data_IF_624301685947
#
_entry.id   IF_624301685947
#
_cell.length_a   1.000
_cell.length_b   1.000
_cell.length_c   1.000
_cell.angle_alpha   90.00
_cell.angle_beta   90.00
_cell.angle_gamma   90.00
#
_symmetry.space_group_name_H-M   'P 1'
#
loop_
_entity.id
_entity.type
_entity.pdbx_description
1 polymer ?
#
# COMPACT_ATOMS: atom_id res chain seq x y z
N UNK A 1 -3.44 20.85 3.97
CA UNK A 1 -4.52 20.09 3.78
C UNK A 1 -3.83 18.87 4.95
N UNK A 2 -4.48 18.43 5.83
CA UNK A 2 -4.43 16.34 6.84
C UNK A 2 -3.69 15.85 5.23
N UNK A 3 -2.81 15.06 5.35
CA UNK A 3 -2.34 13.81 4.62
C UNK A 3 -2.06 12.86 5.71
N UNK A 4 -2.56 11.83 5.27
CA UNK A 4 -2.73 10.21 5.76
C UNK A 4 -1.55 9.66 5.06
N UNK A 5 -0.49 9.11 5.86
CA UNK A 5 0.36 8.44 5.83
C UNK A 5 0.51 6.59 6.14
N UNK A 6 0.01 5.97 5.08
CA UNK A 6 -0.09 4.55 5.15
C UNK A 6 1.14 3.88 5.25
N UNK A 7 2.00 3.08 5.95
CA UNK A 7 3.20 2.42 5.55
C UNK A 7 3.02 0.87 5.03
N UNK A 8 4.15 0.43 4.35
CA UNK A 8 4.19 -0.26 3.21
C UNK A 8 5.33 -1.54 3.55
N UNK A 9 5.18 -2.27 4.19
CA UNK A 9 5.94 -3.20 3.96
C UNK A 9 6.04 -4.61 2.84
N UNK A 10 7.23 -4.67 2.21
CA UNK A 10 7.20 -5.72 1.14
C UNK A 10 8.08 -6.40 1.60
N UNK A 11 8.34 -7.54 1.34
CA UNK A 11 9.24 -9.03 2.42
C UNK A 11 9.68 -9.34 0.77
N UNK A 12 11.30 -8.75 0.70
CA UNK A 12 12.20 -9.55 -0.24
C UNK A 12 12.88 -10.34 0.59
N UNK A 13 13.35 -11.32 -0.37
CA UNK A 13 13.31 -13.32 0.02
C UNK A 13 14.22 -13.28 1.71
N UNK A 14 14.91 -12.16 2.15
CA UNK A 14 15.79 -11.97 3.15
C UNK A 14 15.60 -11.27 4.35
N UNK A 15 14.35 -10.42 4.38
CA UNK A 15 14.13 -9.09 5.54
C UNK A 15 12.75 -8.86 5.37
N UNK A 16 12.20 -8.41 5.97
CA UNK A 16 11.23 -7.59 6.49
C UNK A 16 11.40 -5.93 6.57
N UNK A 17 11.47 -5.42 6.00
CA UNK A 17 11.72 -3.72 5.91
C UNK A 17 10.77 -2.48 5.13
N UNK A 18 10.90 -1.78 5.92
CA UNK A 18 9.47 -0.48 5.76
C UNK A 18 10.73 -0.43 4.38
N UNK A 19 9.62 -1.01 3.35
CA UNK A 19 9.51 0.11 1.65
C UNK A 19 9.08 0.82 1.27
N UNK A 20 7.93 1.12 1.38
CA UNK A 20 7.34 2.56 0.91
C UNK A 20 6.36 2.86 1.75
N UNK A 21 5.71 4.12 1.15
CA UNK A 21 4.73 4.63 1.89
C UNK A 21 3.20 5.43 0.83
N UNK A 22 1.96 5.15 1.22
CA UNK A 22 0.91 5.36 0.79
C UNK A 22 0.63 6.76 1.28
N UNK A 23 0.69 7.64 0.45
CA UNK A 23 -0.03 8.73 1.04
C UNK A 23 -1.54 9.48 0.14
N UNK A 24 -2.67 9.66 1.38
CA UNK A 24 -3.98 9.94 1.06
C UNK A 24 -4.19 11.45 1.67
N UNK A 25 -4.41 11.94 0.34
CA UNK A 25 -5.71 13.59 0.86
C UNK A 25 -6.58 12.65 1.99
N UNK A 26 -6.21 13.85 2.75
CA UNK A 26 -7.59 14.15 3.80
C UNK A 26 -6.96 13.18 5.35
N UNK A 27 -7.85 13.29 6.10
CA UNK A 27 -7.57 12.74 7.46
C UNK A 27 -8.35 11.22 7.36
N UNK A 28 -7.82 9.79 7.83
CA UNK A 28 -8.67 8.80 7.73
C UNK A 28 -9.28 8.55 9.20
N UNK A 29 -10.45 8.71 8.92
CA UNK A 29 -10.96 7.91 10.27
C UNK A 29 -10.75 6.65 10.75
N UNK A 30 -11.08 6.61 12.14
CA UNK A 30 -10.83 4.98 12.81
C UNK A 30 -11.64 3.74 11.83
N UNK A 31 -13.20 4.22 11.58
CA UNK A 31 -14.53 3.28 11.11
C UNK A 31 -13.52 2.94 9.20
N UNK A 32 -13.06 4.21 8.84
CA UNK A 32 -12.07 4.09 7.17
C UNK A 32 -11.02 2.94 7.52
N UNK A 33 -10.63 2.84 8.42
CA UNK A 33 -9.02 2.32 8.52
C UNK A 33 -9.86 0.83 8.91
N UNK A 34 -10.71 0.72 9.72
CA UNK A 34 -11.33 -0.84 10.21
C UNK A 34 -11.76 -1.34 8.85
N UNK A 35 -12.61 -0.25 7.78
CA UNK A 35 -12.72 -0.99 6.41
C UNK A 35 -12.15 -1.28 5.38
N UNK A 36 -11.33 -0.61 5.70
CA UNK A 36 -9.60 -0.94 4.96
C UNK A 36 -9.09 -2.26 5.05
N UNK A 37 -8.95 -2.72 6.24
CA UNK A 37 -8.65 -3.68 7.22
C UNK A 37 -9.56 -4.58 6.76
N UNK A 38 -10.78 -4.76 6.91
CA UNK A 38 -11.81 -5.83 6.90
C UNK A 38 -11.88 -6.54 5.00
N UNK A 39 -11.09 -5.13 4.18
CA UNK A 39 -10.91 -5.38 2.54
C UNK A 39 -9.53 -5.87 2.72
N UNK A 40 -8.56 -6.26 3.40
CA UNK A 40 -7.47 -6.98 3.17
C UNK A 40 -7.29 -8.23 3.49
N UNK A 41 -6.18 -8.82 2.69
CA UNK A 41 -6.38 -10.54 2.93
C UNK A 41 -5.64 -10.88 4.15
N UNK A 42 -6.08 -11.78 5.29
CA UNK A 42 -5.88 -11.53 6.66
C UNK A 42 -5.62 -10.37 7.35
N UNK A 43 -6.51 -9.30 6.91
CA UNK A 43 -6.29 -7.80 7.31
C UNK A 43 -5.25 -7.21 7.03
N UNK A 44 -3.93 -7.48 5.92
CA UNK A 44 -3.14 -6.74 5.97
C UNK A 44 -2.26 -7.12 4.64
N UNK A 45 -2.66 -7.79 3.88
CA UNK A 45 -2.20 -8.19 2.72
C UNK A 45 -2.92 -7.55 1.37
N UNK A 46 -2.26 -7.01 0.26
CA UNK A 46 -2.80 -6.36 -0.50
C UNK A 46 -1.46 -6.72 -1.80
N UNK A 47 -2.69 -6.85 -3.40
CA UNK A 47 -1.87 -6.58 -4.55
C UNK A 47 -1.66 -4.96 -4.88
N UNK A 48 -0.79 -4.06 -4.72
CA UNK A 48 -0.52 -2.72 -4.99
C UNK A 48 -1.40 -2.37 -6.33
N UNK A 49 -0.38 -3.26 -7.32
CA UNK A 49 -0.90 -2.97 -8.45
C UNK A 49 -2.87 -2.64 -9.18
N UNK A 50 -3.49 -3.60 -8.07
CA UNK A 50 -4.68 -3.83 -8.38
C UNK A 50 -5.54 -2.72 -7.56
N UNK A 51 -4.57 -1.59 -7.15
CA UNK A 51 -5.27 -0.77 -6.81
C UNK A 51 -4.79 0.47 -7.23
N UNK A 52 -3.79 0.28 -8.42
CA UNK A 52 -3.25 1.95 -9.05
C UNK A 52 -1.72 2.13 -8.12
N UNK A 53 -1.42 1.45 -7.77
CA UNK A 53 -0.14 1.56 -6.73
C UNK A 53 1.24 1.11 -7.40
N UNK A 54 2.07 1.78 -7.32
CA UNK A 54 3.34 0.84 -7.75
C UNK A 54 4.04 -0.30 -6.72
N UNK A 55 4.19 -1.80 -7.77
CA UNK A 55 4.70 -2.76 -6.72
C UNK A 55 6.06 -2.11 -6.64
N UNK A 56 6.37 -2.70 -5.09
CA UNK A 56 8.48 -2.25 -4.63
C UNK A 56 8.74 -2.99 -5.75
N UNK A 57 8.89 -4.38 -6.22
CA UNK A 57 9.93 -5.03 -6.77
C UNK A 57 9.72 -5.60 -7.95
N UNK A 58 8.85 -4.45 -8.97
CA UNK A 58 8.78 -4.46 -10.31
C UNK A 58 9.69 -4.23 -11.34
N UNK A 59 10.68 -3.28 -10.33
CA UNK A 59 12.09 -2.72 -11.17
C UNK A 59 13.19 -3.38 -10.71
N UNK A 60 13.07 -4.49 -9.45
CA UNK A 60 13.95 -4.92 -9.05
C UNK A 60 14.59 -6.70 -10.01
N UNK A 61 13.66 -7.38 -10.36
CA UNK A 61 13.82 -8.19 -10.55
C UNK A 61 12.99 -8.27 -12.10
N UNK A 62 13.62 -8.96 -13.41
CA UNK A 62 12.63 -9.43 -14.55
C UNK A 62 11.86 -10.30 -14.60
N UNK A 63 11.77 -11.21 -13.51
CA UNK A 63 10.94 -12.40 -13.23
C UNK A 63 9.33 -12.11 -12.55
N UNK A 64 9.42 -10.51 -12.11
CA UNK A 64 8.47 -10.33 -11.23
C UNK A 64 7.29 -9.85 -11.96
N UNK A 65 5.72 -10.36 -11.42
CA UNK A 65 5.50 -11.52 -10.48
C UNK A 65 6.10 -12.90 -10.52
N UNK A 66 6.90 -13.44 -9.80
CA UNK A 66 7.04 -15.25 -9.94
C UNK A 66 7.05 -15.81 -8.76
N UNK A 67 7.26 -17.33 -8.72
CA UNK A 67 7.38 -17.99 -8.00
C UNK A 67 8.25 -17.53 -6.61
N UNK A 68 9.05 -16.97 -6.55
CA UNK A 68 10.00 -16.62 -5.22
C UNK A 68 9.81 -14.97 -5.08
N UNK A 69 8.88 -14.48 -5.86
CA UNK A 69 8.53 -12.91 -5.49
C UNK A 69 7.31 -12.79 -6.04
N UNK A 70 6.59 -12.21 -4.94
CA UNK A 70 5.27 -12.43 -5.65
C UNK A 70 4.30 -10.74 -5.19
N UNK A 71 3.58 -10.46 -5.97
CA UNK A 71 2.89 -9.13 -5.81
C UNK A 71 1.84 -8.59 -4.61
N UNK A 72 2.62 -9.48 -3.56
CA UNK A 72 1.77 -8.88 -1.99
C UNK A 72 2.66 -7.90 -1.09
N UNK A 73 1.65 -7.46 -0.84
CA UNK A 73 2.63 -6.09 -0.02
C UNK A 73 1.53 -5.90 1.43
N UNK A 74 2.17 -5.64 2.56
CA UNK A 74 1.77 -5.55 4.00
C UNK A 74 1.29 -4.22 3.75
N UNK A 75 -0.20 -3.73 4.66
CA UNK A 75 -0.11 -2.56 4.42
C UNK A 75 -0.07 -2.27 6.22
N UNK A 76 0.29 -1.55 6.89
CA UNK A 76 0.89 -1.54 8.46
C UNK A 76 -0.64 -0.44 8.79
N UNK A 77 -1.59 -0.80 8.79
CA UNK A 77 -2.68 0.00 9.64
C UNK A 77 -2.57 0.56 11.12
N UNK A 78 -1.97 -0.24 11.29
CA UNK A 78 -1.83 0.35 13.08
C UNK A 78 -0.67 1.56 13.30
N UNK A 79 -0.23 1.89 12.07
CA UNK A 79 1.47 2.57 12.34
C UNK A 79 1.18 4.13 11.41
N UNK A 80 -0.18 4.41 11.22
CA UNK A 80 -0.25 5.21 10.14
C UNK A 80 -0.27 6.74 10.94
N UNK A 81 0.51 7.84 10.23
CA UNK A 81 0.38 9.56 10.35
C UNK A 81 -0.74 10.14 9.72
N UNK A 82 -0.96 11.19 10.86
CA UNK A 82 -1.56 12.17 10.22
C UNK A 82 -0.54 13.26 10.21
N UNK A 83 -0.68 14.06 9.02
CA UNK A 83 0.49 15.15 8.68
C UNK A 83 -0.09 16.44 8.08
N UNK A 84 -0.32 17.56 8.76
CA UNK A 84 -0.95 18.72 8.06
C UNK A 84 -0.04 19.41 7.29
N UNK A 85 1.52 19.12 7.06
CA UNK A 85 2.81 19.72 6.63
C UNK A 85 3.22 18.71 5.52
N UNK A 86 3.15 18.27 4.87
CA UNK A 86 4.24 17.28 3.98
C UNK A 86 5.76 18.30 3.72
N UNK A 87 5.86 19.23 3.56
CA UNK A 87 7.23 19.75 3.10
C UNK A 87 7.82 19.36 4.08
N UNK A 88 7.72 19.27 5.32
CA UNK A 88 9.00 18.68 6.67
C UNK A 88 9.28 17.15 6.57
N UNK A 89 8.31 16.97 5.75
CA UNK A 89 8.79 15.45 6.34
C UNK A 89 10.02 14.65 5.27
N UNK A 90 10.75 13.98 5.87
CA UNK A 90 12.35 13.27 5.04
C UNK A 90 11.21 11.92 5.67
N UNK A 91 10.82 11.19 4.07
CA UNK A 91 10.49 10.13 3.45
C UNK A 91 11.64 8.90 4.83
N UNK A 92 11.07 8.06 4.92
CA UNK A 92 11.85 6.91 5.40
C UNK A 92 11.89 5.99 4.58
N UNK A 93 10.94 5.71 4.01
CA UNK A 93 10.91 4.33 2.79
C UNK A 93 11.97 4.45 1.83
N UNK A 94 12.25 3.40 1.24
CA UNK A 94 13.22 2.99 0.64
C UNK A 94 13.06 3.53 -0.67
N UNK A 95 11.71 3.63 -1.28
CA UNK A 95 10.60 4.20 -2.13
C UNK A 95 10.67 4.97 -2.19
N UNK A 96 10.17 6.08 -3.45
CA UNK A 96 9.65 7.19 -3.08
C UNK A 96 7.91 7.10 -2.36
N UNK A 97 7.02 7.55 -2.47
CA UNK A 97 5.55 7.22 -1.56
C UNK A 97 4.87 7.17 -2.51
N UNK A 98 3.73 6.69 -2.81
CA UNK A 98 2.63 6.60 -3.69
C UNK A 98 1.72 7.22 -3.13
N UNK A 99 1.41 8.07 -4.38
CA UNK A 99 -0.31 8.50 -4.45
C UNK A 99 -1.37 7.77 -4.26
N UNK A 100 -1.63 7.54 -3.70
CA UNK A 100 -3.50 7.04 -3.42
C UNK A 100 -4.50 7.62 -3.15
N UNK A 101 -4.79 9.20 -3.96
CA UNK A 101 -5.53 9.95 -3.61
C UNK A 101 -5.90 10.05 -2.88
N UNK A 102 -7.60 10.68 -2.32
CA UNK A 102 -8.06 10.57 -1.36
C UNK A 102 -8.96 9.48 -0.65
N UNK A 103 -8.68 9.53 0.97
CA UNK A 103 -8.93 8.33 1.51
C UNK A 103 -10.40 7.76 0.98
N UNK A 104 -11.29 8.25 0.71
CA UNK A 104 -12.08 7.76 0.27
C UNK A 104 -12.34 7.23 -1.36
N UNK A 105 -11.34 7.85 -2.45
CA UNK A 105 -11.05 6.91 -3.58
C UNK A 105 -10.35 5.70 -3.50
N UNK A 106 -9.40 6.04 -2.54
CA UNK A 106 -8.72 4.89 -1.82
C UNK A 106 -9.00 3.35 -1.33
N UNK A 107 -10.57 3.93 -0.34
CA UNK A 107 -10.84 2.84 0.19
C UNK A 107 -12.02 2.24 -1.18
N UNK A 108 -12.49 2.49 -1.87
CA UNK A 108 -13.45 2.60 -2.97
C UNK A 108 -12.50 1.47 -3.52
N UNK A 109 -11.35 1.88 -4.38
CA UNK A 109 -10.41 0.83 -4.84
C UNK A 109 -9.93 -0.41 -4.10
N UNK A 110 -9.57 -0.27 -2.64
CA UNK A 110 -9.30 -1.33 -1.86
C UNK A 110 -10.62 -2.43 -1.54
N UNK A 111 -12.04 -2.03 -1.43
CA UNK A 111 -13.00 -2.69 -1.82
C UNK A 111 -13.34 -3.14 -2.63
N UNK A 112 -13.28 -2.57 -3.93
CA UNK A 112 -13.48 -3.41 -5.72
C UNK A 112 -12.66 -4.31 -5.65
N UNK A 113 -10.81 -4.10 -5.41
CA UNK A 113 -10.22 -5.40 -5.58
C UNK A 113 -10.39 -6.46 -4.98
N UNK A 114 -10.58 -6.17 -3.41
CA UNK A 114 -11.17 -7.42 -2.29
C UNK A 114 -12.41 -8.27 -3.13
N UNK A 115 -13.32 -7.61 -3.68
CA UNK A 115 -14.28 -7.86 -3.85
C UNK A 115 -14.29 -8.97 -5.16
N UNK A 116 -13.17 -8.55 -6.06
CA UNK A 116 -12.60 -9.00 -6.90
C UNK A 116 -11.66 -10.41 -6.78
N UNK A 117 -11.25 -10.11 -5.66
CA UNK A 117 -10.08 -10.82 -5.15
C UNK A 117 -8.98 -10.71 -4.89
N UNK A 118 -7.90 -10.55 -4.25
CA UNK A 118 -6.43 -10.26 -4.09
C UNK A 118 -5.71 -11.18 -5.44
N UNK A 119 -4.68 -10.74 -6.32
CA UNK A 119 -4.56 -11.61 -7.49
C UNK A 119 -2.58 -11.09 -7.17
N UNK A 120 -1.63 -11.58 -6.62
CA UNK A 120 -0.48 -11.01 -6.62
C UNK A 120 0.38 -11.68 -7.48
N UNK A 121 -0.07 -12.28 -8.29
CA UNK A 121 0.56 -13.44 -9.51
C UNK A 121 -0.14 -11.79 -10.89
N UNK A 122 -0.60 -11.00 -10.78
CA UNK A 122 -1.03 -9.97 -11.63
C UNK A 122 -0.18 -9.38 -12.34
N UNK A 123 0.66 -9.82 -13.56
CA UNK A 123 1.63 -8.74 -14.24
C UNK A 123 1.41 -7.18 -13.95
N UNK A 124 2.38 -6.24 -13.52
CA UNK A 124 2.14 -4.86 -13.59
C UNK A 124 1.72 -4.81 -14.93
N UNK A 125 1.06 -4.02 -15.47
CA UNK A 125 0.30 -3.52 -17.06
C UNK A 125 1.51 -2.40 -17.87
#
# INVERSE_FOLDING_TARGET
>A
MAVTIIPVLYRDHADNRWYGEVQLDGEISDDERAAIRASLLEGKYYAPVQIGLSHCGQGEVAAFPGLDDHGFHEMDLDNITIEENLFARASTSVSAADDGGTVHEFLARVKTAAVAGWQPMLPAC
#
